data_IF_275353380326
#
_entry.id   IF_275353380326
#
_cell.length_a   1.000
_cell.length_b   1.000
_cell.length_c   1.000
_cell.angle_alpha   90.00
_cell.angle_beta   90.00
_cell.angle_gamma   90.00
#
_symmetry.space_group_name_H-M   'P 1'
#
loop_
_entity.id
_entity.type
_entity.pdbx_description
1 polymer ?
#
# COMPACT_ATOMS: atom_id res chain seq x y z
N UNK A 1 9.05 19.46 35.96
CA UNK A 1 7.74 20.28 35.35
C UNK A 1 9.06 20.34 34.09
N UNK A 2 8.98 19.22 33.08
CA UNK A 2 9.58 19.48 31.87
C UNK A 2 9.47 18.06 30.66
N UNK A 3 8.66 17.62 30.95
CA UNK A 3 7.94 16.14 29.72
C UNK A 3 7.48 17.57 28.44
N UNK A 4 8.65 17.95 27.78
CA UNK A 4 8.94 18.33 26.77
C UNK A 4 8.18 17.42 25.55
N UNK A 5 6.83 17.32 25.71
CA UNK A 5 5.81 16.15 24.59
C UNK A 5 5.90 15.93 23.80
N UNK A 6 7.49 15.40 22.86
CA UNK A 6 7.59 14.86 21.95
C UNK A 6 6.65 13.27 21.90
N UNK A 7 5.39 13.95 20.40
CA UNK A 7 4.66 12.67 20.17
C UNK A 7 5.19 10.99 19.87
N UNK A 8 6.64 11.53 19.29
CA UNK A 8 7.47 10.47 19.55
C UNK A 8 8.70 10.69 18.95
N UNK A 9 9.55 10.20 20.31
CA UNK A 9 10.96 10.87 20.38
C UNK A 9 12.11 9.79 18.88
N UNK A 10 12.84 10.71 18.72
CA UNK A 10 13.51 10.53 17.39
C UNK A 10 14.10 9.33 17.18
N UNK A 11 14.59 8.80 18.43
CA UNK A 11 15.67 7.38 18.39
C UNK A 11 14.63 6.71 18.08
N UNK A 12 13.02 6.54 18.14
CA UNK A 12 12.34 5.15 18.21
C UNK A 12 11.68 5.53 16.83
N UNK A 13 11.58 6.25 15.87
CA UNK A 13 11.17 6.78 14.93
C UNK A 13 10.81 5.41 13.54
N UNK A 14 12.37 5.32 13.68
CA UNK A 14 12.76 4.13 12.95
C UNK A 14 12.59 2.58 13.26
N UNK A 15 12.10 2.34 14.45
CA UNK A 15 11.82 1.30 15.07
C UNK A 15 10.09 1.28 14.51
N UNK A 16 10.02 2.19 14.76
CA UNK A 16 7.97 2.27 14.50
C UNK A 16 7.97 2.39 13.21
N UNK A 17 8.54 3.20 11.99
CA UNK A 17 8.51 2.74 11.06
C UNK A 17 8.84 1.05 10.50
N UNK A 18 9.47 1.11 10.74
CA UNK A 18 9.97 -0.38 10.64
C UNK A 18 8.72 -1.69 10.79
N UNK A 19 8.09 -1.34 12.47
CA UNK A 19 7.06 -2.01 12.72
C UNK A 19 6.04 -1.72 12.23
N UNK A 20 5.28 -0.81 11.46
CA UNK A 20 4.15 -0.67 10.72
C UNK A 20 4.63 -0.96 9.15
N UNK A 21 5.50 -1.24 8.82
CA UNK A 21 6.34 -1.66 7.27
C UNK A 21 5.80 -3.17 7.25
N UNK A 22 6.57 -3.75 8.29
CA UNK A 22 5.94 -5.84 8.51
C UNK A 22 4.99 -5.70 9.15
N UNK A 23 3.66 -4.79 9.76
CA UNK A 23 2.92 -4.97 9.63
C UNK A 23 2.01 -4.95 8.16
N UNK A 24 1.72 -4.07 7.55
CA UNK A 24 1.75 -3.85 6.05
C UNK A 24 1.62 -4.92 5.38
N UNK A 25 2.69 -5.64 5.17
CA UNK A 25 3.00 -6.53 4.62
C UNK A 25 3.15 -8.00 4.90
N UNK A 26 2.59 -8.05 6.17
CA UNK A 26 2.20 -9.80 6.78
C UNK A 26 0.85 -10.01 5.68
N UNK A 27 0.43 -11.09 5.93
CA UNK A 27 -0.27 -11.90 4.56
C UNK A 27 -0.74 -13.38 4.91
N UNK A 28 -1.84 -13.96 5.28
CA UNK A 28 -2.05 -15.50 5.30
C UNK A 28 -1.58 -16.41 4.14
N UNK A 29 -0.76 -15.63 3.13
CA UNK A 29 0.21 -16.32 2.17
C UNK A 29 1.93 -16.28 1.77
N UNK A 30 2.29 -15.80 2.93
CA UNK A 30 3.22 -15.40 3.03
C UNK A 30 3.64 -16.04 4.47
N UNK A 31 4.83 -16.58 4.47
CA UNK A 31 5.13 -16.79 5.45
C UNK A 31 5.76 -16.37 6.47
N UNK A 32 5.86 -16.30 7.80
CA UNK A 32 6.69 -15.40 9.14
C UNK A 32 8.22 -16.16 9.11
N UNK A 33 8.75 -15.28 9.60
CA UNK A 33 10.34 -15.66 10.11
C UNK A 33 10.31 -16.89 10.68
N UNK A 34 10.04 -17.36 11.20
CA UNK A 34 10.28 -19.15 11.35
C UNK A 34 9.59 -19.85 10.45
N UNK A 35 9.42 -19.43 9.20
CA UNK A 35 8.98 -20.31 8.22
C UNK A 35 7.02 -21.27 8.82
N UNK A 36 6.39 -20.19 10.05
CA UNK A 36 4.87 -20.60 9.80
C UNK A 36 4.40 -19.62 9.28
N UNK A 37 3.22 -20.43 8.67
CA UNK A 37 1.93 -19.00 8.31
C UNK A 37 0.88 -19.15 9.21
N UNK A 38 0.18 -18.24 8.98
CA UNK A 38 -0.93 -17.28 9.89
C UNK A 38 -2.64 -17.75 9.24
N UNK A 39 -3.01 -18.33 9.79
CA UNK A 39 -4.33 -19.01 9.00
C UNK A 39 -5.20 -18.11 8.21
N UNK A 40 -5.55 -16.81 9.53
CA UNK A 40 -6.62 -16.34 9.00
C UNK A 40 -6.10 -14.45 9.46
N UNK A 41 -6.77 -13.29 8.34
CA UNK A 41 -6.27 -12.25 8.47
C UNK A 41 -6.93 -11.35 10.52
N UNK A 42 -7.70 -11.99 10.85
CA UNK A 42 -7.74 -11.40 12.37
C UNK A 42 -6.52 -11.70 13.19
N UNK A 43 -6.37 -13.05 12.83
CA UNK A 43 -4.95 -12.94 13.75
C UNK A 43 -3.60 -12.27 13.19
N UNK A 44 -3.36 -12.10 12.18
CA UNK A 44 -2.62 -11.24 12.32
C UNK A 44 -2.79 -9.93 12.73
N UNK A 45 -4.16 -9.61 12.00
CA UNK A 45 -4.43 -8.27 13.40
C UNK A 45 -4.31 -7.99 14.24
N UNK A 46 -4.65 -9.04 15.22
CA UNK A 46 -4.87 -8.91 16.70
C UNK A 46 -2.88 -9.10 16.75
N UNK A 47 -2.10 -9.92 16.20
CA UNK A 47 -0.60 -9.99 16.36
C UNK A 47 -0.21 -8.77 16.45
N UNK A 48 -0.38 -8.32 15.08
CA UNK A 48 -0.23 -6.31 14.81
C UNK A 48 -0.42 -5.39 15.49
N UNK A 49 -1.58 -5.67 16.66
CA UNK A 49 -2.00 -5.02 17.39
C UNK A 49 -1.23 -4.77 18.74
N UNK A 50 -1.08 -6.17 19.09
CA UNK A 50 -0.21 -6.51 20.20
C UNK A 50 1.35 -6.17 19.91
N UNK A 51 1.95 -6.55 19.27
CA UNK A 51 2.85 -5.88 19.02
C UNK A 51 2.96 -4.17 19.71
N UNK A 52 2.12 -3.42 18.66
CA UNK A 52 2.04 -2.12 18.47
C UNK A 52 1.65 -1.25 20.41
N UNK A 53 1.05 -1.78 20.80
CA UNK A 53 0.63 -1.59 22.30
C UNK A 53 1.44 -2.13 23.25
N UNK A 54 2.14 -3.10 22.82
CA UNK A 54 3.47 -3.77 23.72
C UNK A 54 4.78 -2.37 23.50
N UNK A 55 4.68 -2.12 22.12
CA UNK A 55 6.02 -1.09 22.15
C UNK A 55 5.82 0.06 22.80
N UNK A 56 4.45 0.56 22.63
CA UNK A 56 3.76 1.62 22.90
C UNK A 56 4.30 1.72 24.72
N UNK A 57 3.41 0.85 25.28
CA UNK A 57 3.91 0.67 27.08
C UNK A 57 4.96 -0.04 27.21
N UNK A 58 5.94 0.05 26.39
CA UNK A 58 7.44 -0.50 26.76
C UNK A 58 8.02 1.07 26.62
N UNK A 59 7.69 1.80 26.20
CA UNK A 59 8.23 2.96 25.76
C UNK A 59 7.72 4.32 26.05
N UNK A 60 6.76 3.94 27.03
CA UNK A 60 5.59 5.45 27.93
C UNK A 60 5.41 6.07 26.26
N UNK A 61 4.58 5.73 25.22
CA UNK A 61 4.19 6.16 24.08
C UNK A 61 2.98 6.09 24.04
N UNK A 62 1.92 6.46 25.05
CA UNK A 62 0.56 6.79 24.99
C UNK A 62 -0.26 7.07 23.90
N UNK A 63 0.37 8.62 23.84
CA UNK A 63 -0.34 9.60 22.52
C UNK A 63 -0.36 8.67 21.04
N UNK A 64 1.23 7.93 21.39
CA UNK A 64 1.66 7.18 19.62
C UNK A 64 0.04 6.65 19.92
N UNK A 65 -0.06 5.27 20.78
CA UNK A 65 -0.61 4.19 20.45
C UNK A 65 -2.07 4.84 20.38
N UNK A 66 -2.67 5.96 20.97
CA UNK A 66 -3.91 6.69 20.81
C UNK A 66 -3.93 6.88 19.18
N UNK A 67 -2.94 7.40 18.66
CA UNK A 67 -3.14 7.65 17.21
C UNK A 67 -3.15 6.55 16.55
N UNK A 68 -2.05 5.67 16.69
CA UNK A 68 -2.21 4.23 15.90
C UNK A 68 -3.62 3.47 16.22
N UNK A 69 -4.25 3.33 17.51
CA UNK A 69 -5.72 2.82 17.16
C UNK A 69 -6.34 3.72 16.20
N UNK A 70 -6.39 4.98 16.40
CA UNK A 70 -7.45 5.64 15.97
C UNK A 70 -7.38 5.80 14.43
N UNK A 71 -6.49 6.12 13.71
CA UNK A 71 -5.92 5.90 12.15
C UNK A 71 -5.51 5.01 11.80
N UNK A 72 -5.07 3.74 12.05
CA UNK A 72 -4.42 2.99 11.70
C UNK A 72 -4.88 1.37 12.35
N UNK A 73 -5.10 1.19 13.39
CA UNK A 73 -5.41 -0.38 13.81
C UNK A 73 -6.51 -1.03 14.26
N UNK A 74 -7.89 0.22 14.21
CA UNK A 74 -8.94 -0.02 14.52
C UNK A 74 -9.50 -0.60 13.42
N UNK A 75 -10.17 -1.62 13.32
CA UNK A 75 -10.47 -2.75 12.35
C UNK A 75 -11.04 -2.05 11.44
N UNK A 76 -12.05 -0.88 11.34
CA UNK A 76 -12.42 -0.33 9.81
C UNK A 76 -11.36 0.47 9.00
N UNK A 77 -10.02 0.67 9.48
CA UNK A 77 -8.87 1.62 9.09
C UNK A 77 -8.02 0.73 8.74
N UNK A 78 -7.71 -0.47 9.51
CA UNK A 78 -6.51 -1.38 9.71
C UNK A 78 -6.89 -1.81 7.76
N UNK A 79 -8.66 -2.23 7.58
CA UNK A 79 -8.63 -3.15 6.16
C UNK A 79 -8.09 -1.97 4.95
N UNK A 80 -8.12 -0.88 4.88
CA UNK A 80 -7.64 0.14 3.95
C UNK A 80 -6.17 -0.23 3.57
N UNK A 81 -5.54 -0.82 5.08
CA UNK A 81 -3.40 -0.51 4.64
C UNK A 81 -3.34 -1.81 4.63
N UNK A 82 -3.59 -2.83 5.76
CA UNK A 82 -3.27 -4.00 5.25
C UNK A 82 -3.37 -4.84 4.43
N UNK A 83 -2.74 -5.40 4.25
CA UNK A 83 -2.43 -6.56 2.98
C UNK A 83 -3.25 -7.93 3.42
N UNK A 84 -3.11 -7.98 4.47
CA UNK A 84 -4.08 -9.68 4.99
C UNK A 84 -5.63 -8.93 5.13
N UNK A 85 -5.61 -7.85 5.07
CA UNK A 85 -7.53 -7.71 4.84
C UNK A 85 -7.99 -8.25 3.70
N UNK A 86 -6.94 -8.43 2.53
CA UNK A 86 -7.56 -9.20 1.10
C UNK A 86 -7.31 -10.76 1.62
N UNK A 87 -7.74 -11.86 0.95
CA UNK A 87 -7.73 -12.88 1.00
C UNK A 87 -6.43 -13.40 -0.06
N UNK A 88 -6.46 -12.10 -1.13
CA UNK A 88 -5.60 -12.52 -2.19
C UNK A 88 -4.22 -11.68 -2.62
N UNK A 89 -2.61 -11.91 -2.32
CA UNK A 89 -2.26 -11.09 -2.71
C UNK A 89 -1.60 -10.41 -4.17
N UNK A 90 -2.01 -9.24 -4.28
CA UNK A 90 -1.32 -8.86 -5.91
C UNK A 90 -0.19 -9.65 -6.33
N UNK A 91 0.27 -10.35 -7.32
CA UNK A 91 1.36 -11.21 -7.99
C UNK A 91 1.91 -9.51 -8.12
N UNK A 92 1.50 -8.50 -8.61
CA UNK A 92 2.08 -7.43 -8.74
C UNK A 92 2.14 -6.39 -7.66
N UNK A 93 3.53 -6.16 -6.75
CA UNK A 93 3.52 -5.40 -6.19
C UNK A 93 4.05 -4.02 -7.09
N UNK A 94 3.25 -3.38 -7.07
CA UNK A 94 2.45 -2.65 -7.98
C UNK A 94 3.38 -0.85 -7.94
N UNK A 95 5.07 -0.95 -7.88
CA UNK A 95 5.96 0.05 -8.35
C UNK A 95 6.23 -0.16 -10.17
N UNK A 96 6.79 -1.62 -10.01
CA UNK A 96 7.09 -2.18 -11.34
C UNK A 96 6.24 -1.57 -12.73
N UNK A 97 4.89 -2.18 -12.56
CA UNK A 97 3.84 -2.19 -13.30
C UNK A 97 3.30 -0.80 -13.43
N UNK A 98 3.14 0.05 -12.14
CA UNK A 98 2.53 1.15 -12.02
C UNK A 98 3.94 2.31 -13.05
N UNK A 99 4.63 2.47 -12.38
CA UNK A 99 6.26 3.00 -13.24
C UNK A 99 5.74 2.72 -14.60
N UNK A 100 6.00 1.20 -15.07
CA UNK A 100 6.09 0.83 -16.57
C UNK A 100 4.59 1.75 -16.89
N UNK A 101 3.65 1.52 -16.35
CA UNK A 101 2.14 2.41 -16.79
C UNK A 101 2.82 4.04 -16.98
N UNK A 102 2.80 4.53 -16.29
CA UNK A 102 3.04 5.97 -15.68
C UNK A 102 4.49 6.26 -16.67
N UNK A 103 5.32 5.44 -17.21
CA UNK A 103 6.67 5.39 -18.39
C UNK A 103 5.75 5.68 -19.88
N UNK A 104 4.79 4.61 -20.33
CA UNK A 104 4.16 4.43 -21.10
C UNK A 104 3.10 6.02 -21.06
N UNK A 105 2.43 6.31 -20.02
CA UNK A 105 1.76 7.62 -20.17
C UNK A 105 2.70 8.77 -20.40
N UNK A 106 3.86 8.86 -19.67
CA UNK A 106 4.74 10.14 -19.69
C UNK A 106 5.73 10.24 -21.14
N UNK A 107 5.35 9.38 -21.86
CA UNK A 107 6.59 8.77 -22.86
C UNK A 107 5.11 9.59 -24.42
N UNK A 108 4.31 8.81 -24.53
CA UNK A 108 3.27 8.88 -25.81
C UNK A 108 2.59 9.89 -25.73
N UNK A 109 1.85 10.04 -24.31
CA UNK A 109 0.93 11.59 -24.17
C UNK A 109 1.65 12.86 -23.61
N UNK A 110 2.49 12.58 -23.02
CA UNK A 110 2.91 13.97 -22.27
C UNK A 110 4.29 14.72 -22.57
N UNK A 111 5.10 13.75 -23.32
CA UNK A 111 6.39 14.14 -23.60
C UNK A 111 6.38 15.19 -24.40
N UNK A 112 5.83 16.39 -24.70
CA UNK A 112 5.46 17.43 -25.21
C UNK A 112 5.23 18.66 -24.03
N UNK A 113 4.81 18.41 -22.73
CA UNK A 113 4.59 18.90 -21.63
C UNK A 113 5.38 18.62 -20.76
N UNK A 114 6.14 19.94 -20.65
CA UNK A 114 6.71 20.10 -19.38
C UNK A 114 5.82 20.48 -18.11
N UNK A 115 5.52 19.46 -17.31
CA UNK A 115 4.72 20.05 -16.23
C UNK A 115 3.57 20.37 -16.30
N UNK A 116 3.11 18.72 -17.14
CA UNK A 116 1.27 19.09 -16.94
C UNK A 116 0.45 19.17 -15.93
N UNK A 117 -0.94 19.95 -16.23
CA UNK A 117 -1.59 20.06 -14.78
C UNK A 117 -2.27 18.99 -14.49
N UNK A 118 -2.56 18.63 -13.23
CA UNK A 118 -3.28 17.18 -13.03
C UNK A 118 -4.48 16.93 -13.82
N UNK A 119 -5.31 18.33 -14.16
CA UNK A 119 -6.74 18.11 -14.71
C UNK A 119 -6.41 17.73 -15.97
N UNK A 120 -5.19 17.91 -16.60
CA UNK A 120 -4.72 17.61 -18.67
C UNK A 120 -4.29 16.37 -18.12
N UNK A 121 -3.49 15.81 -17.52
CA UNK A 121 -3.60 14.57 -17.08
C UNK A 121 -4.97 13.60 -17.11
N UNK A 122 -5.65 14.03 -15.73
CA UNK A 122 -7.13 13.28 -15.73
C UNK A 122 -7.85 13.02 -17.14
N UNK A 123 -7.43 14.47 -18.11
CA UNK A 123 -8.00 14.60 -19.45
C UNK A 123 -8.00 13.71 -20.33
N UNK A 124 -6.44 13.31 -20.58
CA UNK A 124 -5.67 12.70 -21.21
C UNK A 124 -5.83 11.37 -20.68
N UNK A 125 -6.45 10.72 -19.43
CA UNK A 125 -6.21 9.20 -19.02
C UNK A 125 -8.08 9.00 -19.62
N UNK A 126 -8.98 10.09 -19.45
CA UNK A 126 -10.10 9.48 -19.77
C UNK A 126 -10.39 9.08 -21.15
N UNK A 127 -9.85 10.55 -21.89
CA UNK A 127 -9.68 10.56 -23.12
C UNK A 127 -9.23 9.34 -24.51
N UNK A 128 -7.83 8.96 -24.03
CA UNK A 128 -6.91 8.77 -24.90
C UNK A 128 -6.89 7.54 -24.03
N UNK A 129 -6.56 7.13 -22.59
CA UNK A 129 -5.52 5.97 -22.44
C UNK A 129 -6.36 4.69 -22.08
N UNK A 130 -7.26 5.27 -21.04
CA UNK A 130 -8.64 4.39 -21.14
C UNK A 130 -9.18 4.18 -22.90
N UNK A 131 -9.58 4.71 -23.50
CA UNK A 131 -10.19 4.07 -24.67
C UNK A 131 -9.27 3.35 -25.88
N UNK A 132 -8.00 3.43 -25.75
CA UNK A 132 -6.70 2.64 -26.04
C UNK A 132 -7.39 1.13 -25.69
N UNK A 133 -6.78 1.15 -24.12
CA UNK A 133 -7.05 0.49 -23.58
C UNK A 133 -8.07 -0.37 -23.62
N UNK A 134 -9.62 -0.05 -23.57
CA UNK A 134 -10.79 -0.87 -24.09
C UNK A 134 -11.28 -1.43 -25.84
N UNK A 135 -10.20 -0.84 -26.95
CA UNK A 135 -10.06 -0.93 -28.02
C UNK A 135 -9.21 -2.32 -27.94
N UNK A 136 -8.39 -2.17 -27.58
CA UNK A 136 -6.87 -3.46 -27.30
C UNK A 136 -7.82 -4.79 -27.14
N UNK A 137 -8.63 -4.67 -25.28
CA UNK A 137 -9.14 -5.60 -24.68
C UNK A 137 -10.36 -6.28 -25.42
N UNK A 138 -11.16 -5.24 -26.58
CA UNK A 138 -11.81 -5.54 -28.06
C UNK A 138 -11.46 -6.46 -28.74
N UNK A 139 -10.01 -5.91 -29.19
CA UNK A 139 -9.04 -6.71 -30.13
C UNK A 139 -8.63 -8.48 -29.59
N UNK A 140 -8.60 -8.57 -28.41
CA UNK A 140 -8.28 -9.78 -27.56
C UNK A 140 -9.50 -10.33 -27.53
N UNK A 141 -10.46 -9.91 -27.28
CA UNK A 141 -11.74 -10.75 -27.37
C UNK A 141 -11.92 -11.02 -28.54
N UNK A 142 -12.05 -10.52 -29.72
CA UNK A 142 -12.19 -10.93 -30.90
C UNK A 142 -11.34 -12.00 -31.41
N UNK A 143 -10.29 -12.11 -30.81
CA UNK A 143 -9.26 -13.02 -31.42
C UNK A 143 -8.35 -12.45 -32.46
N UNK A 144 -8.14 -11.55 -32.56
CA UNK A 144 -7.75 -10.10 -33.69
C UNK A 144 -6.05 -9.90 -32.97
N UNK A 145 -5.60 -9.89 -32.01
CA UNK A 145 -4.61 -9.47 -31.52
C UNK A 145 -4.01 -10.44 -30.75
N UNK A 146 -2.79 -11.47 -31.19
CA UNK A 146 -2.21 -12.24 -30.27
C UNK A 146 -1.18 -11.51 -29.21
N UNK A 147 -1.13 -11.38 -28.16
CA UNK A 147 -0.17 -10.96 -27.40
C UNK A 147 1.21 -12.04 -27.40
N UNK A 148 2.32 -11.17 -28.15
CA UNK A 148 3.13 -11.89 -27.74
C UNK A 148 3.67 -12.15 -26.76
N UNK A 149 3.99 -13.10 -26.23
CA UNK A 149 4.81 -13.72 -24.92
C UNK A 149 5.79 -14.33 -25.34
#
# INVERSE_FOLDING_TARGET
NSNSGSFCPLNLRETVINLIKDHSNRHMLLPKLDGTFTTNADEIWKECVGEMIQFCKNNDLLRLWIYFWKEWYSKGKWILWARAANKNVSHIKTTMVVESHWRHIKHDHLYKFHKPRVDHLCFILVKKVINQQLYRIQLLQQGRYSVPW
#
